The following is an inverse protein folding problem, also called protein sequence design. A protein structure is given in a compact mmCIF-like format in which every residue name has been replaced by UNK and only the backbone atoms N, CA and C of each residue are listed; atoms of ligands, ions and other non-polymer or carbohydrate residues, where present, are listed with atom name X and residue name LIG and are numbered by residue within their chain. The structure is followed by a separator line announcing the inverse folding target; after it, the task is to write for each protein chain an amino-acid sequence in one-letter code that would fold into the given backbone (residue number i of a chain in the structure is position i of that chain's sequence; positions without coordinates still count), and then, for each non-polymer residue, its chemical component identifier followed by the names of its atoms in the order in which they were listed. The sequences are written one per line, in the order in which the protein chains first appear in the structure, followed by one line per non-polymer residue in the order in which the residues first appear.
data_IF_992249529036
#
_entry.id   IF_992249529036
#
_cell.length_a   1.000
_cell.length_b   1.000
_cell.length_c   1.000
_cell.angle_alpha   90.00
_cell.angle_beta   90.00
_cell.angle_gamma   90.00
#
_symmetry.space_group_name_H-M   'P 1'
#
loop_
_entity.id
_entity.type
_entity.pdbx_description
1 polymer ?
#
# COMPACT_ATOMS: atom_id res chain seq x y z
N UNK A 1 -15.65 -4.82 -24.42
CA UNK A 1 -15.84 -3.75 -23.64
C UNK A 1 -16.78 -3.26 -23.10
N UNK A 2 -17.13 -3.50 -21.87
CA UNK A 2 -18.40 -3.07 -21.21
C UNK A 2 -18.50 -1.73 -21.17
N UNK A 3 -19.21 -1.05 -22.00
CA UNK A 3 -19.55 0.37 -21.56
C UNK A 3 -20.09 0.53 -20.10
N UNK A 4 -19.19 1.61 -19.85
CA UNK A 4 -19.74 1.53 -18.24
C UNK A 4 -20.72 2.88 -17.96
N UNK A 5 -22.03 2.64 -17.48
CA UNK A 5 -22.64 3.34 -17.56
C UNK A 5 -22.72 4.61 -16.88
N UNK A 6 -22.77 6.03 -17.15
CA UNK A 6 -22.60 7.26 -16.85
C UNK A 6 -22.81 7.03 -15.42
N UNK A 7 -23.79 6.55 -14.76
CA UNK A 7 -24.34 6.62 -13.46
C UNK A 7 -23.03 5.56 -12.61
N UNK A 8 -22.59 4.83 -13.19
CA UNK A 8 -21.42 4.16 -12.36
C UNK A 8 -20.34 4.90 -12.27
N UNK A 9 -20.18 5.84 -13.59
CA UNK A 9 -18.86 6.68 -13.59
C UNK A 9 -19.42 7.78 -12.81
N UNK A 10 -20.53 8.42 -12.24
CA UNK A 10 -20.64 9.32 -11.16
C UNK A 10 -20.32 8.64 -9.54
N UNK A 11 -20.76 7.60 -9.50
CA UNK A 11 -20.75 6.93 -7.85
C UNK A 11 -19.39 6.15 -8.07
N UNK A 12 -18.84 6.05 -8.73
CA UNK A 12 -16.84 6.12 -8.67
C UNK A 12 -16.51 7.33 -8.52
N UNK A 13 -17.09 8.39 -9.41
CA UNK A 13 -16.21 9.70 -8.57
C UNK A 13 -16.54 10.03 -7.19
N UNK A 14 -17.58 9.48 -6.47
CA UNK A 14 -18.27 10.32 -5.63
C UNK A 14 -17.44 9.04 -4.65
N UNK A 15 -17.09 8.09 -4.41
CA UNK A 15 -16.65 7.32 -4.05
C UNK A 15 -15.00 7.77 -3.62
N UNK A 16 -14.30 8.26 -4.84
CA UNK A 16 -13.01 8.87 -4.59
C UNK A 16 -12.75 9.99 -3.95
N UNK A 17 -13.89 10.74 -4.47
CA UNK A 17 -13.60 12.24 -4.03
C UNK A 17 -14.51 12.13 -2.41
N UNK A 18 -15.00 11.19 -2.15
CA UNK A 18 -15.42 11.05 -0.49
C UNK A 18 -13.63 10.77 0.38
N UNK A 19 -13.23 9.04 -0.22
CA UNK A 19 -12.05 8.53 -0.06
C UNK A 19 -10.68 10.18 -0.27
N UNK A 20 -10.71 10.41 -0.48
CA UNK A 20 -9.83 11.56 -1.08
C UNK A 20 -10.37 12.82 -0.08
N UNK A 21 -11.43 13.13 0.40
CA UNK A 21 -11.49 13.85 1.18
C UNK A 21 -11.11 13.36 3.16
N UNK A 22 -11.56 12.30 2.92
CA UNK A 22 -11.03 11.46 4.33
C UNK A 22 -9.15 11.74 4.53
N UNK A 23 -9.20 11.35 3.62
CA UNK A 23 -7.21 11.29 3.44
C UNK A 23 -6.78 13.14 3.75
N UNK A 24 -7.44 14.09 3.30
CA UNK A 24 -7.18 15.24 3.52
C UNK A 24 -6.99 15.51 5.32
N UNK A 25 -8.66 15.35 5.75
CA UNK A 25 -8.79 15.14 7.14
C UNK A 25 -8.04 14.69 7.73
N UNK A 26 -7.85 13.32 7.71
CA UNK A 26 -7.03 12.61 8.02
C UNK A 26 -5.49 13.17 8.19
N UNK A 27 -4.99 13.64 7.18
CA UNK A 27 -4.03 14.10 7.21
C UNK A 27 -3.72 15.64 7.57
N UNK A 28 -4.85 16.61 7.98
CA UNK A 28 -4.75 17.55 8.64
C UNK A 28 -4.69 17.24 10.19
N UNK A 29 -5.43 16.51 10.14
CA UNK A 29 -5.62 15.63 11.83
C UNK A 29 -4.35 15.54 12.09
N UNK A 30 -3.15 15.09 11.38
CA UNK A 30 -1.94 14.67 11.67
C UNK A 30 -0.58 15.79 11.89
N UNK A 31 -1.00 16.52 10.66
CA UNK A 31 -0.02 17.69 10.32
C UNK A 31 -0.31 18.99 11.09
N UNK A 32 -1.23 19.26 11.57
CA UNK A 32 -1.52 20.65 12.34
C UNK A 32 -1.15 20.35 14.07
N UNK A 33 -1.36 19.39 14.43
CA UNK A 33 -0.74 18.77 15.78
C UNK A 33 0.47 19.02 15.64
N UNK A 34 0.79 18.16 14.39
CA UNK A 34 2.70 18.06 14.97
C UNK A 34 3.20 19.17 14.44
N UNK A 35 2.78 20.18 13.53
CA UNK A 35 3.12 21.77 13.30
C UNK A 35 3.08 22.33 14.55
N UNK A 36 1.96 22.15 15.22
CA UNK A 36 1.84 23.14 16.71
C UNK A 36 2.89 22.07 17.99
N UNK A 37 2.64 21.41 18.16
CA UNK A 37 3.99 20.25 18.64
C UNK A 37 5.67 20.99 18.63
N UNK A 38 6.05 21.08 17.54
CA UNK A 38 7.04 21.54 16.58
C UNK A 38 7.58 23.27 16.82
N UNK A 39 6.30 23.85 17.06
CA UNK A 39 6.37 24.90 17.40
C UNK A 39 6.23 25.58 19.24
N UNK A 40 6.26 24.39 19.56
CA UNK A 40 6.32 24.90 21.07
C UNK A 40 7.76 24.14 21.20
N UNK A 41 8.36 22.94 20.93
CA UNK A 41 9.45 22.22 21.36
C UNK A 41 10.92 22.73 20.57
N UNK A 42 10.74 23.63 19.71
CA UNK A 42 11.73 23.73 18.58
C UNK A 42 11.96 25.08 18.08
N UNK A 43 13.19 25.49 18.71
CA UNK A 43 13.35 27.20 18.50
C UNK A 43 13.84 27.35 17.16
N UNK A 44 14.22 26.66 16.06
CA UNK A 44 14.20 26.70 14.68
C UNK A 44 12.74 26.39 13.93
N UNK A 45 12.02 25.76 14.19
CA UNK A 45 10.65 26.03 13.66
C UNK A 45 9.98 26.65 14.12
N UNK A 46 10.18 27.57 15.33
CA UNK A 46 9.11 29.36 15.64
C UNK A 46 9.50 30.03 15.02
N UNK A 47 11.03 30.43 14.39
CA UNK A 47 11.90 31.29 13.27
C UNK A 47 11.15 31.14 11.91
N UNK A 48 10.68 29.91 12.00
CA UNK A 48 10.79 29.24 10.86
C UNK A 48 9.18 30.64 9.69
N UNK A 49 9.53 30.84 8.41
CA UNK A 49 8.84 31.63 7.38
C UNK A 49 7.29 31.11 7.55
N UNK A 50 5.83 31.70 7.52
CA UNK A 50 4.62 30.90 7.71
C UNK A 50 4.17 29.80 6.49
N UNK A 51 5.13 30.84 5.39
CA UNK A 51 5.14 29.60 4.50
C UNK A 51 5.57 28.53 4.11
N UNK A 52 6.84 28.41 4.78
CA UNK A 52 7.39 26.96 4.80
C UNK A 52 7.17 26.21 5.77
N UNK A 53 6.11 26.85 7.31
CA UNK A 53 4.89 25.96 8.03
C UNK A 53 4.00 25.61 7.12
N UNK A 54 3.24 26.15 6.50
CA UNK A 54 2.47 25.72 5.51
C UNK A 54 2.64 24.87 4.00
N UNK A 55 4.00 24.85 3.84
CA UNK A 55 4.69 23.95 3.21
C UNK A 55 4.34 22.58 3.43
N UNK A 56 5.19 22.59 5.30
CA UNK A 56 5.45 21.14 5.84
C UNK A 56 3.85 20.69 6.08
N UNK A 57 3.06 21.11 6.02
CA UNK A 57 1.14 20.81 6.51
C UNK A 57 0.48 20.16 5.01
N UNK A 58 1.50 20.62 3.83
CA UNK A 58 0.71 20.53 2.94
C UNK A 58 1.44 19.18 2.19
N UNK A 59 2.54 19.13 2.26
CA UNK A 59 3.53 18.01 2.21
C UNK A 59 2.87 16.51 2.72
N UNK A 60 1.86 16.66 3.44
CA UNK A 60 1.45 15.62 4.27
C UNK A 60 0.15 15.50 3.48
N UNK A 61 -0.94 16.39 3.79
CA UNK A 61 -2.22 16.54 3.62
C UNK A 61 -2.24 16.07 1.92
N UNK A 62 -1.53 16.68 0.81
CA UNK A 62 -1.69 16.62 -0.50
C UNK A 62 -1.85 14.76 -0.89
N UNK A 63 -0.51 14.15 -0.64
CA UNK A 63 -0.32 12.62 -0.59
C UNK A 63 -1.23 11.78 0.03
N UNK A 64 -1.68 12.14 1.26
CA UNK A 64 -2.58 11.29 2.03
C UNK A 64 -4.02 11.81 1.04
N UNK A 65 -4.42 12.40 1.24
CA UNK A 65 -5.83 13.21 -0.05
C UNK A 65 -5.62 11.93 -0.93
N UNK A 66 -4.42 11.86 -1.90
CA UNK A 66 -4.44 10.96 -2.85
C UNK A 66 -4.43 9.82 -2.95
N UNK A 67 -3.59 9.31 -1.78
CA UNK A 67 -3.52 7.58 -1.39
C UNK A 67 -5.43 7.09 -0.93
N UNK A 68 -6.17 7.73 -0.45
CA UNK A 68 -7.30 8.07 -0.14
C UNK A 68 -8.24 7.89 -1.03
N UNK A 69 -7.79 8.76 -1.68
CA UNK A 69 -9.02 8.81 -3.08
C UNK A 69 -9.04 7.64 -4.43
N UNK A 70 -7.09 7.22 -4.63
CA UNK A 70 -7.29 6.14 -5.25
C UNK A 70 -7.80 4.71 -4.41
N UNK A 71 -7.28 4.61 -2.92
CA UNK A 71 -7.54 3.49 -2.15
C UNK A 71 -9.53 3.38 -2.22
N UNK A 72 -10.03 4.45 -2.26
CA UNK A 72 -11.86 4.17 -2.16
C UNK A 72 -11.99 4.11 -3.66
N UNK A 73 -11.26 4.24 -4.58
CA UNK A 73 -11.39 4.03 -6.39
C UNK A 73 -11.76 2.97 -6.57
N UNK A 74 -10.34 2.30 -5.96
CA UNK A 74 -10.28 0.85 -6.34
C UNK A 74 -11.13 -0.37 -5.13
N UNK A 75 -11.35 0.19 -4.23
CA UNK A 75 -12.46 -0.41 -3.25
C UNK A 75 -13.78 -0.05 -4.15
N UNK A 76 -14.05 0.88 -4.96
CA UNK A 76 -15.55 0.80 -5.16
C UNK A 76 -15.64 -0.16 -6.26
N UNK A 77 -14.28 -0.28 -6.95
CA UNK A 77 -14.68 -1.03 -8.07
C UNK A 77 -14.61 -2.78 -8.11
N UNK A 78 -13.61 -2.78 -6.79
CA UNK A 78 -13.60 -4.09 -5.90
C UNK A 78 -15.14 -5.00 -5.38
N UNK A 79 -16.11 -3.94 -5.21
CA UNK A 79 -17.39 -4.09 -4.83
C UNK A 79 -18.39 -4.27 -5.42
N UNK A 80 -18.08 -3.54 -6.56
CA UNK A 80 -18.71 -3.77 -7.94
C UNK A 80 -18.04 -5.11 -9.03
N UNK A 81 -17.69 -6.15 -8.39
CA UNK A 81 -17.29 -7.29 -9.46
C UNK A 81 -18.15 -8.22 -8.31
N UNK A 82 -18.82 -8.83 -9.37
CA UNK A 82 -20.08 -9.91 -9.05
C UNK A 82 -19.84 -11.07 -9.49
N UNK A 83 -19.03 -11.06 -10.50
CA UNK A 83 -18.95 -12.13 -10.96
C UNK A 83 -18.29 -14.07 -10.71
N UNK A 84 -18.43 -14.59 -10.86
CA UNK A 84 -17.67 -16.10 -10.29
C UNK A 84 -16.30 -15.80 -9.34
N UNK A 85 -15.46 -15.00 -10.06
CA UNK A 85 -13.78 -14.94 -9.91
C UNK A 85 -13.86 -14.19 -8.08
N UNK A 86 -14.94 -13.61 -7.99
CA UNK A 86 -15.12 -13.04 -6.60
C UNK A 86 -15.30 -14.01 -5.26
N UNK A 87 -16.02 -14.84 -5.67
CA UNK A 87 -16.36 -16.27 -4.85
C UNK A 87 -14.44 -16.27 -4.31
N UNK A 88 -13.89 -16.90 -6.01
CA UNK A 88 -12.75 -17.80 -5.82
C UNK A 88 -11.85 -16.83 -5.10
N UNK A 89 -11.53 -15.81 -5.52
CA UNK A 89 -10.71 -14.30 -4.58
C UNK A 89 -10.91 -14.60 -3.26
N UNK A 90 -12.21 -14.19 -2.70
CA UNK A 90 -12.29 -14.53 -1.25
C UNK A 90 -11.97 -15.96 -1.04
N UNK A 91 -12.27 -17.00 -1.13
CA UNK A 91 -11.64 -18.04 -0.74
C UNK A 91 -10.08 -18.69 -0.76
N UNK A 92 -9.41 -17.51 -2.06
CA UNK A 92 -8.04 -17.99 -1.78
C UNK A 92 -7.13 -16.53 -0.33
N UNK A 93 -7.98 -15.86 -0.48
CA UNK A 93 -7.89 -14.63 0.63
C UNK A 93 -8.19 -15.44 2.38
N UNK A 94 -9.17 -16.33 2.16
CA UNK A 94 -9.25 -17.16 3.21
C UNK A 94 -8.35 -18.30 3.88
N UNK A 95 -7.51 -19.03 2.39
CA UNK A 95 -6.91 -19.95 2.52
C UNK A 95 -5.49 -19.04 3.23
N UNK A 96 -4.96 -17.97 2.25
CA UNK A 96 -4.12 -16.93 2.94
C UNK A 96 -4.16 -16.52 4.27
N UNK A 97 -4.82 -16.42 4.53
CA UNK A 97 -5.24 -15.88 5.87
C UNK A 97 -4.96 -17.24 6.84
N UNK A 98 -5.91 -18.73 6.55
CA UNK A 98 -5.59 -19.60 7.46
C UNK A 98 -4.14 -20.15 7.76
N UNK A 99 -3.52 -20.39 6.53
CA UNK A 99 -1.93 -20.23 6.18
C UNK A 99 -1.01 -19.02 7.48
N UNK A 100 -1.77 -17.67 7.01
CA UNK A 100 -1.29 -16.58 7.45
C UNK A 100 -1.13 -17.09 9.18
N UNK A 101 -2.29 -17.56 9.86
CA UNK A 101 -2.57 -17.53 11.23
C UNK A 101 -1.22 -18.81 12.06
N UNK A 102 -1.27 -19.97 11.22
CA UNK A 102 -0.41 -21.33 11.19
C UNK A 102 1.27 -20.48 11.40
N UNK A 103 1.22 -19.19 10.80
CA UNK A 103 2.74 -19.08 10.75
C UNK A 103 3.16 -18.10 12.37
N UNK A 104 4.54 -18.67 12.61
CA UNK A 104 5.34 -18.00 13.25
C UNK A 104 5.39 -16.41 13.61
N UNK A 105 5.44 -15.75 14.77
CA UNK A 105 5.51 -14.41 14.45
C UNK A 105 6.63 -13.65 14.02
N UNK A 106 8.14 -14.36 13.89
CA UNK A 106 8.93 -14.27 12.53
C UNK A 106 8.81 -13.96 11.57
N UNK A 107 8.20 -15.44 11.06
CA UNK A 107 7.55 -15.66 9.76
C UNK A 107 6.30 -14.60 9.50
N UNK A 108 5.68 -14.46 10.12
CA UNK A 108 4.57 -13.42 10.14
C UNK A 108 4.95 -11.79 9.98
N UNK A 109 6.55 -11.41 10.60
CA UNK A 109 7.22 -10.30 10.04
C UNK A 109 7.89 -10.27 8.64
N UNK A 110 8.30 -11.12 8.49
CA UNK A 110 8.98 -11.84 7.08
C UNK A 110 8.14 -11.48 6.29
N UNK A 111 7.43 -12.05 5.56
CA UNK A 111 5.94 -11.92 4.96
C UNK A 111 5.14 -10.68 5.26
N UNK A 112 4.77 -10.25 5.50
CA UNK A 112 4.40 -8.57 6.08
C UNK A 112 5.85 -7.82 5.22
N UNK A 113 6.83 -7.73 5.05
CA UNK A 113 7.65 -7.20 4.92
C UNK A 113 7.74 -7.13 3.91
N UNK A 114 7.59 -8.38 3.38
CA UNK A 114 7.37 -8.51 1.50
C UNK A 114 6.34 -8.59 0.76
N UNK A 115 5.11 -8.17 1.26
CA UNK A 115 4.23 -8.02 0.74
C UNK A 115 4.03 -6.39 0.77
N UNK A 116 4.72 -5.72 1.55
CA UNK A 116 4.63 -4.48 2.04
C UNK A 116 6.19 -3.81 1.74
N UNK A 117 6.57 -3.99 0.73
CA UNK A 117 8.18 -3.95 0.47
C UNK A 117 8.31 -3.41 0.01
N UNK A 118 7.90 -2.30 -0.85
CA UNK A 118 7.69 -0.44 -0.81
C UNK A 118 7.36 0.36 -0.29
N UNK A 119 6.18 0.00 1.10
CA UNK A 119 5.62 0.96 1.73
C UNK A 119 7.01 0.60 3.18
N UNK A 120 7.31 -0.22 3.65
CA UNK A 120 8.63 -0.46 4.00
C UNK A 120 9.73 0.40 3.80
N UNK A 121 10.25 -0.04 2.47
CA UNK A 121 11.60 0.73 2.22
C UNK A 121 11.11 2.22 2.48
N UNK A 122 10.08 2.28 2.06
CA UNK A 122 9.71 3.93 2.19
C UNK A 122 9.89 4.63 3.54
N UNK A 123 8.83 3.72 4.40
CA UNK A 123 9.15 4.21 5.34
C UNK A 123 9.89 4.04 6.60
N UNK A 124 10.98 3.57 6.48
CA UNK A 124 12.12 2.91 6.87
C UNK A 124 13.20 4.42 6.44
N UNK A 125 13.11 4.50 5.13
CA UNK A 125 13.65 5.81 4.47
C UNK A 125 13.51 6.86 5.43
N UNK A 126 12.28 7.27 5.66
CA UNK A 126 11.25 8.52 6.23
C UNK A 126 11.93 8.41 7.83
N UNK A 127 11.80 7.16 8.28
CA UNK A 127 12.47 6.90 9.90
C UNK A 127 13.96 7.37 10.19
N UNK A 128 14.41 6.94 8.90
CA UNK A 128 15.78 7.15 8.97
C UNK A 128 16.28 8.54 8.59
N UNK A 129 15.63 9.16 7.68
CA UNK A 129 16.02 10.59 7.25
C UNK A 129 15.75 11.46 8.51
N UNK A 130 14.57 11.50 9.41
CA UNK A 130 14.24 11.92 10.44
C UNK A 130 15.14 11.96 11.82
N UNK A 131 15.39 10.62 11.58
CA UNK A 131 16.91 10.14 13.03
C UNK A 131 18.04 10.91 12.60
N UNK A 132 18.39 11.17 11.04
CA UNK A 132 19.61 11.61 10.69
C UNK A 132 19.39 13.35 10.59
N UNK A 133 18.11 13.96 10.75
CA UNK A 133 17.68 15.18 11.14
C UNK A 133 17.74 16.23 12.60
N UNK A 134 17.71 14.75 13.30
CA UNK A 134 17.36 14.80 14.62
C UNK A 134 18.73 15.08 15.06
N UNK A 135 19.73 14.27 14.75
CA UNK A 135 21.03 14.30 15.08
C UNK A 135 21.58 15.43 14.68
N UNK A 136 21.93 15.53 13.57
CA UNK A 136 22.48 16.53 13.13
C UNK A 136 22.53 18.14 13.85
N UNK A 137 20.77 18.22 14.00
CA UNK A 137 20.39 19.36 14.69
C UNK A 137 20.71 19.19 16.29
N UNK A 138 20.97 18.46 16.82
CA UNK A 138 21.77 18.24 18.13
C UNK A 138 22.84 18.37 18.62
N UNK A 139 23.71 18.39 17.48
CA UNK A 139 24.81 19.12 17.47
C UNK A 139 25.20 20.67 17.79
N UNK A 140 25.58 20.71 18.97
CA UNK A 140 25.58 22.48 19.37
C UNK A 140 26.97 23.19 19.32
N UNK A 141 28.00 22.34 18.47
CA UNK A 141 29.08 22.91 17.97
C UNK A 141 28.75 23.50 17.04
N UNK A 142 28.18 23.44 15.61
CA UNK A 142 27.80 23.64 14.21
C UNK A 142 26.87 25.02 14.19
N UNK A 143 27.40 25.75 13.44
CA UNK A 143 26.90 26.62 12.58
C UNK A 143 25.37 26.71 12.04
N UNK A 144 24.17 26.86 12.08
CA UNK A 144 22.94 27.09 11.32
C UNK A 144 23.42 26.53 9.51
N UNK A 145 24.23 27.19 8.89
CA UNK A 145 24.80 26.83 7.66
C UNK A 145 25.60 25.93 7.22
N UNK A 146 26.19 25.15 8.42
CA UNK A 146 26.80 23.77 8.17
C UNK A 146 26.12 22.70 8.15
N UNK A 147 24.59 22.54 9.23
CA UNK A 147 23.55 21.93 9.33
C UNK A 147 23.12 21.90 8.42
N UNK A 148 22.62 22.86 7.60
CA UNK A 148 21.84 23.03 6.39
C UNK A 148 22.84 21.91 5.59
N UNK A 149 23.96 21.82 5.00
CA UNK A 149 25.23 21.71 3.95
C UNK A 149 25.35 20.53 4.86
N UNK A 150 25.24 19.55 5.70
CA UNK A 150 25.46 18.05 6.55
C UNK A 150 24.11 17.55 5.91
N UNK A 151 22.87 18.12 6.42
CA UNK A 151 21.80 17.63 5.87
C UNK A 151 21.66 17.12 4.75
N UNK A 152 21.97 17.99 3.74
CA UNK A 152 21.98 17.37 2.32
C UNK A 152 22.91 15.88 2.00
N UNK A 153 24.63 16.55 2.69
CA UNK A 153 25.01 14.98 2.39
C UNK A 153 24.43 13.69 2.90
N UNK A 154 23.59 13.84 4.56
CA UNK A 154 23.19 12.94 4.61
C UNK A 154 21.94 12.34 4.23
N UNK A 155 21.52 13.60 3.54
CA UNK A 155 20.06 13.01 2.59
C UNK A 155 20.25 12.38 1.27
N UNK A 156 21.84 12.57 0.65
CA UNK A 156 21.83 11.85 -0.52
C UNK A 156 22.45 10.48 -0.14
N UNK A 157 23.55 10.52 0.99
CA UNK A 157 23.73 9.28 1.58
C UNK A 157 22.91 8.16 1.75
N UNK A 158 21.34 8.58 2.31
CA UNK A 158 20.59 7.85 2.81
C UNK A 158 19.51 7.42 1.43
N UNK A 159 19.56 8.42 0.46
CA UNK A 159 18.63 7.49 -0.56
C UNK A 159 19.43 6.77 -1.15
N UNK A 160 21.16 7.31 -1.08
CA UNK A 160 21.60 6.24 -1.85
C UNK A 160 21.78 4.67 -1.35
N UNK A 161 21.67 5.26 0.00
CA UNK A 161 21.81 3.32 0.61
C UNK A 161 20.88 2.83 0.93
N UNK A 162 19.21 3.12 0.60
CA UNK A 162 17.66 2.70 0.16
C UNK A 162 17.91 2.33 -1.05
N UNK A 163 18.29 2.88 -2.24
CA UNK A 163 18.46 2.50 -3.28
C UNK A 163 19.24 1.04 -3.54
N UNK A 164 20.27 1.08 -2.20
CA UNK A 164 21.26 -0.13 -2.59
C UNK A 164 20.46 -1.48 -1.68
N UNK A 165 19.90 -0.83 -1.13
CA UNK A 165 19.22 -1.94 -0.04
C UNK A 165 17.86 -2.63 -0.80
N UNK A 166 16.79 -1.66 -1.69
CA UNK A 166 15.68 -2.01 -2.36
C UNK A 166 16.95 -3.00 -3.61
N UNK A 167 17.70 -2.74 -4.08
CA UNK A 167 18.37 -3.73 -5.05
C UNK A 167 18.58 -4.52 -4.74
N UNK A 168 19.67 -5.14 -3.65
CA UNK A 168 20.04 -6.17 -2.82
C UNK A 168 17.94 -6.74 -2.61
N UNK A 169 17.04 -6.40 -2.09
CA UNK A 169 16.01 -7.01 -1.29
C UNK A 169 15.37 -7.60 -2.65
N UNK A 170 15.32 -6.74 -3.82
CA UNK A 170 14.67 -7.07 -5.01
C UNK A 170 15.37 -8.27 -5.93
N UNK A 171 16.59 -8.19 -5.61
CA UNK A 171 17.37 -9.26 -6.18
C UNK A 171 17.53 -10.06 -5.59
N UNK A 172 17.52 -10.64 -4.24
CA UNK A 172 17.22 -11.86 -3.14
C UNK A 172 15.83 -12.16 -3.92
N UNK A 173 14.87 -11.47 -3.88
CA UNK A 173 13.79 -12.07 -4.02
C UNK A 173 13.83 -12.56 -5.64
N UNK A 174 14.21 -11.96 -6.75
CA UNK A 174 14.38 -13.02 -8.02
C UNK A 174 15.31 -14.01 -7.62
N UNK A 175 16.65 -14.01 -6.98
CA UNK A 175 17.57 -15.26 -7.23
C UNK A 175 16.59 -16.50 -6.57
N UNK A 176 15.71 -16.31 -5.37
CA UNK A 176 15.07 -17.03 -4.91
C UNK A 176 14.18 -18.01 -5.86
N UNK A 177 13.26 -16.79 -6.69
CA UNK A 177 12.59 -16.94 -7.82
C UNK A 177 13.28 -18.38 -8.81
N UNK A 178 14.76 -17.43 -9.28
CA UNK A 178 15.47 -18.43 -9.87
C UNK A 178 16.08 -19.67 -9.48
N UNK A 179 16.11 -19.68 -7.67
CA UNK A 179 16.41 -20.95 -7.50
C UNK A 179 15.11 -22.01 -7.23
N UNK A 180 13.94 -21.83 -7.54
CA UNK A 180 12.93 -22.11 -7.58
C UNK A 180 12.56 -22.57 -8.89
N UNK A 181 13.57 -22.30 -10.04
CA UNK A 181 13.57 -22.85 -11.10
C UNK A 181 14.55 -24.00 -11.32
N UNK A 182 13.85 -25.16 -11.33
CA UNK A 182 14.67 -26.69 -12.46
C UNK A 182 15.36 -26.50 -13.33
N UNK A 183 15.78 -27.54 -14.36
CA UNK A 183 17.46 -27.82 -14.92
C UNK A 183 16.48 -26.97 -16.73
N UNK A 184 15.27 -26.67 -16.35
CA UNK A 184 14.46 -26.36 -17.73
C UNK A 184 14.35 -25.05 -17.86
N UNK A 185 15.18 -23.65 -17.01
CA UNK A 185 14.73 -22.35 -16.90
C UNK A 185 13.77 -21.96 -17.35
N UNK A 186 12.47 -22.64 -16.86
CA UNK A 186 11.27 -22.58 -16.69
C UNK A 186 10.67 -21.64 -15.43
N UNK A 187 10.34 -20.38 -15.50
CA UNK A 187 9.52 -19.80 -14.18
C UNK A 187 8.33 -21.20 -13.84
N UNK A 188 8.71 -21.52 -12.23
CA UNK A 188 7.65 -22.13 -11.82
C UNK A 188 6.89 -21.15 -11.14
N UNK A 189 6.09 -20.10 -12.42
CA UNK A 189 4.96 -19.79 -11.61
C UNK A 189 4.35 -20.89 -10.40
N UNK A 190 3.78 -21.02 -9.09
CA UNK A 190 3.31 -22.10 -8.89
C UNK A 190 1.71 -22.26 -9.67
N UNK A 191 1.81 -23.37 -10.10
CA UNK A 191 0.64 -23.98 -11.28
C UNK A 191 -0.45 -23.03 -11.31
N UNK A 192 -0.81 -22.05 -12.01
CA UNK A 192 -2.11 -21.41 -11.85
C UNK A 192 -2.97 -21.53 -12.30
N UNK A 193 -3.77 -22.79 -11.43
CA UNK A 193 -5.33 -23.42 -11.56
C UNK A 193 -6.14 -22.33 -11.48
N UNK A 194 -5.85 -20.60 -11.47
CA UNK A 194 -7.41 -19.94 -11.15
C UNK A 194 -7.95 -20.10 -12.18
N UNK A 195 -7.92 -20.38 -13.08
CA UNK A 195 -8.83 -20.80 -14.23
C UNK A 195 -9.72 -22.11 -14.57
N UNK A 196 -9.08 -23.06 -14.07
CA UNK A 196 -9.39 -24.43 -13.68
C UNK A 196 -10.03 -24.18 -12.23
N UNK A 197 -10.02 -23.21 -11.18
CA UNK A 197 -11.44 -22.86 -9.71
C UNK A 197 -12.40 -22.47 -11.02
N UNK A 198 -12.03 -21.35 -11.37
CA UNK A 198 -13.49 -20.64 -11.89
C UNK A 198 -14.17 -21.48 -12.77
N UNK A 199 -13.71 -22.38 -13.70
CA UNK A 199 -14.36 -23.00 -14.42
C UNK A 199 -15.16 -24.28 -14.13
N UNK A 200 -14.50 -24.84 -12.48
CA UNK A 200 -15.36 -26.11 -11.70
C UNK A 200 -16.16 -25.07 -10.80
N UNK A 201 -16.29 -23.55 -10.49
CA UNK A 201 -17.28 -23.11 -10.06
C UNK A 201 -18.32 -22.52 -10.51
N UNK A 202 -17.98 -22.01 -11.97
CA UNK A 202 -19.10 -21.87 -12.97
C UNK A 202 -19.71 -23.06 -12.95
N UNK A 203 -19.46 -24.10 -13.34
CA UNK A 203 -20.00 -25.60 -13.30
C UNK A 203 -21.00 -25.77 -11.97
N UNK A 204 -20.60 -26.06 -10.89
CA UNK A 204 -21.67 -25.65 -9.96
C UNK A 204 -22.33 -24.71 -9.94
N UNK A 205 -22.30 -23.72 -10.14
CA UNK A 205 -23.43 -22.74 -10.37
C UNK A 205 -24.37 -22.69 -11.25
N UNK A 206 -24.05 -23.22 -12.89
CA UNK A 206 -25.04 -24.02 -13.49
C UNK A 206 -25.97 -25.45 -13.01
N UNK A 207 -24.99 -26.31 -11.98
CA UNK A 207 -25.72 -27.83 -11.70
C UNK A 207 -27.11 -26.84 -10.46
N UNK A 208 -26.67 -26.08 -10.45
CA UNK A 208 -27.36 -25.54 -8.92
C UNK A 208 -28.38 -24.47 -9.54
N UNK A 209 -28.01 -24.21 -10.88
CA UNK A 209 -29.68 -23.48 -11.63
C UNK A 209 -30.47 -24.14 -12.03
N UNK A 210 -29.91 -25.46 -12.57
CA UNK A 210 -30.72 -26.59 -13.42
C UNK A 210 -31.58 -26.99 -12.20
N UNK A 211 -30.52 -27.61 -11.06
CA UNK A 211 -31.54 -27.93 -9.82
C UNK A 211 -32.69 -27.45 -9.31
N UNK A 212 -32.45 -26.10 -9.38
CA UNK A 212 -33.47 -25.28 -8.73
C UNK A 212 -34.48 -25.28 -9.61
N UNK A 213 -34.48 -25.46 -10.96
CA UNK A 213 -35.13 -25.68 -12.42
C UNK A 213 -35.92 -26.71 -12.66
N UNK A 214 -35.80 -27.61 -11.77
CA UNK A 214 -35.88 -28.66 -12.04
C UNK A 214 -37.37 -28.84 -10.79
N UNK A 215 -36.86 -28.17 -9.78
CA UNK A 215 -37.92 -28.34 -8.46
C UNK A 215 -39.37 -27.27 -8.38
N UNK A 216 -39.22 -26.35 -9.30
CA UNK A 216 -40.30 -25.67 -9.95
C UNK A 216 -40.89 -25.82 -11.07
N UNK A 217 -40.40 -26.41 -11.66
CA UNK A 217 -41.25 -27.59 -12.91
C UNK A 217 -42.05 -28.58 -12.57
N UNK A 218 -41.44 -29.59 -11.06
CA UNK A 218 -42.65 -30.44 -10.28
C UNK A 218 -43.54 -29.80 -9.12
N UNK A 219 -43.73 -28.71 -9.42
CA UNK A 219 -44.63 -28.00 -8.48
C UNK A 219 -45.83 -27.47 -9.16
N UNK A 220 -46.29 -27.53 -10.43
CA UNK A 220 -47.31 -27.14 -11.24
C UNK A 220 -48.29 -28.54 -11.83
#
# INVERSE_FOLDING_TARGET
MKIVSKEQQDAQQRATIIGGLKGMAGGFAVSIPASLYLQRTNAYYRRLQPSLKAFGVIMVVVPAFVISAEHAGQKYEQEQWHDAGKAELDAQQRRQEARWESLTPGQKISDFVRRHEYGVIVGSWAVAMAGALRYVMKDPLQSTTQKVVQARVWAQGLTIGIIIAAGILTHSQRSKELESMDEHNVRHLPPDHSWLDVLQEQEKEKEREDAGSTNTRGAL
#
